data_IF_922075247442
#
_entry.id   IF_922075247442
#
_cell.length_a   1.000
_cell.length_b   1.000
_cell.length_c   1.000
_cell.angle_alpha   90.00
_cell.angle_beta   90.00
_cell.angle_gamma   90.00
#
_symmetry.space_group_name_H-M   'P 1'
#
loop_
_entity.id
_entity.type
_entity.pdbx_description
1 polymer ?
#
# COMPACT_ATOMS: atom_id res chain seq x y z
N UNK A 1 42.34 31.62 -19.56
CA UNK A 1 40.86 32.23 -20.16
C UNK A 1 39.90 30.79 -20.25
N UNK A 2 40.57 30.30 -21.05
CA UNK A 2 39.64 29.19 -21.58
C UNK A 2 38.81 28.26 -20.59
N UNK A 3 39.99 28.51 -18.99
CA UNK A 3 39.39 27.09 -18.35
C UNK A 3 38.23 27.56 -16.97
N UNK A 4 38.05 29.36 -17.01
CA UNK A 4 36.88 29.34 -16.63
C UNK A 4 35.55 29.42 -16.91
N UNK A 5 35.38 29.26 -18.23
CA UNK A 5 34.15 28.75 -18.87
C UNK A 5 33.78 27.79 -18.75
N UNK A 6 34.85 26.43 -18.88
CA UNK A 6 34.65 25.13 -18.23
C UNK A 6 33.86 24.89 -17.03
N UNK A 7 34.08 26.00 -15.58
CA UNK A 7 34.04 25.42 -14.95
C UNK A 7 32.32 26.07 -14.44
N UNK A 8 31.84 27.18 -15.63
CA UNK A 8 30.72 27.86 -14.89
C UNK A 8 29.64 27.07 -15.63
N UNK A 9 30.01 25.65 -16.70
CA UNK A 9 29.23 25.24 -17.36
C UNK A 9 28.68 23.83 -16.28
N UNK A 10 29.83 23.25 -15.63
CA UNK A 10 29.47 22.34 -14.82
C UNK A 10 28.34 22.92 -13.22
N UNK A 11 28.13 24.06 -13.42
CA UNK A 11 27.57 24.79 -12.22
C UNK A 11 25.87 24.39 -12.33
N UNK A 12 26.19 24.75 -13.91
CA UNK A 12 24.20 25.05 -14.67
C UNK A 12 23.80 23.51 -14.34
N UNK A 13 24.68 22.61 -14.68
CA UNK A 13 24.35 20.90 -14.77
C UNK A 13 23.71 20.25 -13.70
N UNK A 14 24.45 20.68 -12.67
CA UNK A 14 24.21 20.39 -11.49
C UNK A 14 22.82 21.09 -10.43
N UNK A 15 22.53 22.19 -10.99
CA UNK A 15 20.96 22.62 -10.94
C UNK A 15 20.12 21.86 -11.62
N UNK A 16 20.20 21.78 -12.62
CA UNK A 16 18.83 21.17 -13.23
C UNK A 16 18.73 19.96 -12.95
N UNK A 17 19.73 18.89 -12.31
CA UNK A 17 19.40 17.74 -11.83
C UNK A 17 18.96 17.34 -10.63
N UNK A 18 18.74 18.10 -9.71
CA UNK A 18 18.24 18.79 -8.24
C UNK A 18 16.45 18.94 -8.49
N UNK A 19 15.75 19.37 -9.88
CA UNK A 19 14.42 19.64 -9.45
C UNK A 19 13.90 18.80 -10.38
N UNK A 20 14.79 17.87 -11.36
CA UNK A 20 14.48 16.79 -11.62
C UNK A 20 13.38 15.56 -10.72
N UNK A 21 14.94 15.92 -9.83
CA UNK A 21 14.04 14.80 -8.73
C UNK A 21 13.11 14.17 -8.09
N UNK A 22 13.10 16.00 -7.98
CA UNK A 22 11.91 16.41 -6.23
C UNK A 22 10.79 16.10 -7.46
N UNK A 23 9.78 15.73 -8.54
CA UNK A 23 9.10 15.79 -9.14
C UNK A 23 8.34 14.20 -9.54
N UNK A 24 9.56 13.31 -9.16
CA UNK A 24 9.19 12.09 -9.39
C UNK A 24 8.96 11.18 -7.99
N UNK A 25 7.95 11.90 -7.09
CA UNK A 25 8.01 11.06 -5.94
C UNK A 25 6.66 9.93 -6.41
N UNK A 26 7.05 9.04 -5.61
CA UNK A 26 5.94 7.90 -5.76
C UNK A 26 4.60 8.21 -4.90
N UNK A 27 3.28 7.40 -5.79
CA UNK A 27 2.31 8.16 -5.09
C UNK A 27 1.56 6.65 -4.59
N UNK A 28 1.07 6.84 -3.45
CA UNK A 28 0.59 5.65 -2.66
C UNK A 28 -1.30 5.80 -3.31
N UNK A 29 -1.63 4.48 -3.40
CA UNK A 29 -3.31 4.32 -3.39
C UNK A 29 -3.63 3.63 -2.54
N UNK A 30 -5.43 3.60 -1.97
CA UNK A 30 -5.76 2.44 -0.67
C UNK A 30 -6.67 2.29 -1.25
N UNK A 31 -7.00 0.99 -1.39
CA UNK A 31 -8.05 0.52 -1.67
C UNK A 31 -8.39 -0.91 -0.07
N UNK A 32 -10.07 -0.91 -0.39
CA UNK A 32 -10.45 -2.00 0.64
C UNK A 32 -11.09 -3.07 0.36
N UNK A 33 -11.43 -3.84 0.64
CA UNK A 33 -11.84 -5.06 0.37
C UNK A 33 -11.68 -6.25 1.42
N UNK A 34 -12.55 -7.74 0.15
CA UNK A 34 -12.51 -8.60 1.20
C UNK A 34 -11.28 -9.41 0.09
N UNK A 35 -10.47 -10.74 0.82
CA UNK A 35 -9.49 -11.47 0.34
C UNK A 35 -10.30 -12.22 -0.17
N UNK A 36 -10.06 -12.95 -1.47
CA UNK A 36 -10.37 -14.00 -2.28
C UNK A 36 -8.95 -15.06 -2.54
N UNK A 37 -8.25 -14.46 -2.71
CA UNK A 37 -6.85 -15.81 -2.63
C UNK A 37 -5.47 -14.87 -2.15
N UNK A 38 -5.06 -16.01 -1.63
CA UNK A 38 -3.41 -15.20 -1.06
C UNK A 38 -2.63 -16.15 -1.49
N UNK A 39 -1.52 -16.09 -1.98
CA UNK A 39 -0.13 -16.78 -2.37
C UNK A 39 0.81 -16.19 -1.74
N UNK A 40 0.87 -16.25 -0.91
CA UNK A 40 2.62 -15.78 0.61
C UNK A 40 3.52 -15.63 -0.68
N UNK A 41 4.20 -17.39 -0.75
CA UNK A 41 4.94 -17.77 -1.83
C UNK A 41 5.00 -17.04 -2.83
N UNK A 42 3.87 -16.97 -3.92
CA UNK A 42 4.15 -16.59 -5.47
C UNK A 42 3.89 -14.92 -5.24
N UNK A 43 3.68 -14.23 -4.29
CA UNK A 43 3.52 -12.89 -3.78
C UNK A 43 2.61 -12.00 -4.30
N UNK A 44 1.39 -13.10 -4.51
CA UNK A 44 0.27 -12.41 -5.13
C UNK A 44 -0.41 -12.40 -3.56
N UNK A 45 -1.77 -11.36 -4.05
CA UNK A 45 -3.36 -11.35 -3.15
C UNK A 45 -4.38 -10.85 -4.15
N UNK A 46 -5.53 -11.73 -4.07
CA UNK A 46 -6.17 -11.56 -5.20
C UNK A 46 -7.26 -10.83 -4.05
N UNK A 47 -8.08 -9.10 -4.36
CA UNK A 47 -9.15 -8.83 -3.44
C UNK A 47 -10.09 -7.99 -4.21
N UNK A 48 -11.26 -8.31 -3.38
CA UNK A 48 -12.85 -7.70 -4.27
C UNK A 48 -12.73 -6.40 -3.44
N UNK A 49 -12.11 -4.97 -4.38
CA UNK A 49 -12.74 -3.89 -3.66
C UNK A 49 -14.07 -3.60 -3.59
N UNK A 50 -13.92 -3.17 -2.74
CA UNK A 50 -15.82 -2.47 -2.20
C UNK A 50 -15.34 -0.54 -2.38
N UNK A 51 -16.14 -0.51 -3.54
CA UNK A 51 -16.32 0.89 -3.75
C UNK A 51 -15.15 1.87 -5.13
N UNK A 52 -16.17 2.07 -5.70
CA UNK A 52 -16.78 3.20 -5.38
C UNK A 52 -18.08 2.52 -5.75
N UNK A 53 -19.04 2.81 -4.85
CA UNK A 53 -20.37 2.18 -4.70
C UNK A 53 -21.17 2.64 -6.22
N UNK A 54 -20.92 1.11 -7.02
CA UNK A 54 -21.93 1.27 -8.42
C UNK A 54 -22.56 -0.28 -8.07
N UNK A 55 -24.19 0.12 -8.48
CA UNK A 55 -24.89 -0.99 -8.32
C UNK A 55 -25.45 -1.40 -9.96
N UNK A 56 -25.10 -2.53 -10.95
CA UNK A 56 -26.05 -2.76 -11.77
C UNK A 56 -26.87 -3.69 -12.01
N UNK A 57 -27.94 -3.30 -12.15
CA UNK A 57 -28.90 -4.64 -12.64
C UNK A 57 -29.27 -5.18 -11.23
N UNK A 58 -29.54 -3.91 -10.12
CA UNK A 58 -29.76 -3.58 -8.68
C UNK A 58 -28.88 -4.53 -7.39
N UNK A 59 -27.55 -4.73 -8.42
CA UNK A 59 -26.11 -5.64 -7.35
C UNK A 59 -25.26 -4.84 -7.52
N UNK A 60 -24.55 -4.38 -5.86
CA UNK A 60 -23.76 -3.99 -5.88
C UNK A 60 -22.12 -4.91 -7.20
N UNK A 61 -21.65 -3.57 -7.65
CA UNK A 61 -20.69 -4.31 -8.18
C UNK A 61 -19.51 -4.26 -7.42
N UNK A 62 -18.60 -5.59 -7.48
CA UNK A 62 -17.08 -5.46 -6.70
C UNK A 62 -15.94 -5.87 -7.78
N UNK A 63 -15.38 -4.88 -7.69
CA UNK A 63 -13.85 -4.91 -8.45
C UNK A 63 -12.74 -5.57 -8.26
N UNK A 64 -12.23 -6.69 -9.01
CA UNK A 64 -11.34 -7.90 -8.79
C UNK A 64 -9.85 -7.03 -8.43
N UNK A 65 -9.16 -6.87 -7.84
CA UNK A 65 -7.98 -6.36 -7.70
C UNK A 65 -6.91 -7.59 -7.73
N UNK A 66 -5.82 -7.61 -8.41
CA UNK A 66 -4.40 -8.86 -7.86
C UNK A 66 -3.10 -7.62 -7.78
N UNK A 67 -2.90 -7.80 -6.51
CA UNK A 67 -1.87 -7.18 -5.32
C UNK A 67 -0.67 -7.87 -5.76
N UNK A 68 0.40 -7.48 -5.88
CA UNK A 68 1.65 -8.03 -5.84
C UNK A 68 2.29 -7.62 -4.15
N UNK A 69 2.40 -8.91 -3.64
CA UNK A 69 3.47 -8.67 -2.51
C UNK A 69 4.84 -9.13 -2.50
N UNK A 70 5.41 -8.44 -1.93
CA UNK A 70 6.99 -8.58 -1.72
C UNK A 70 7.71 -8.45 -0.21
N UNK A 71 8.94 -9.30 0.16
CA UNK A 71 9.26 -8.71 1.19
C UNK A 71 9.41 -7.34 1.99
N UNK A 72 9.30 -6.18 1.59
CA UNK A 72 8.60 -4.83 1.74
C UNK A 72 7.99 -4.80 2.50
N UNK A 73 6.75 -5.69 2.08
CA UNK A 73 5.15 -6.07 2.31
C UNK A 73 4.97 -5.63 3.66
N UNK A 74 4.55 -5.05 4.40
CA UNK A 74 4.09 -5.13 5.66
C UNK A 74 2.94 -5.33 6.15
N UNK A 75 1.97 -6.23 7.55
CA UNK A 75 1.17 -6.74 7.70
C UNK A 75 1.00 -6.51 8.90
N UNK A 76 -0.30 -6.28 8.72
CA UNK A 76 -0.75 -5.66 10.67
C UNK A 76 -2.49 -5.83 10.85
N UNK A 77 -2.86 -5.63 11.97
CA UNK A 77 -4.16 -5.79 12.54
C UNK A 77 -4.04 -4.87 13.92
N UNK A 78 -5.04 -4.13 13.75
CA UNK A 78 -5.49 -3.19 14.76
C UNK A 78 -6.27 -3.96 16.18
N UNK A 79 -6.11 -4.57 17.31
CA UNK A 79 -6.77 -4.70 18.66
C UNK A 79 -7.27 -3.90 19.58
N UNK A 80 -8.50 -4.02 20.13
CA UNK A 80 -8.81 -3.13 20.86
C UNK A 80 -8.48 -3.87 22.56
N UNK A 81 -8.47 -2.88 23.33
CA UNK A 81 -7.60 -3.55 24.53
C UNK A 81 -8.29 -2.78 25.71
N UNK A 82 -9.23 -3.70 26.18
CA UNK A 82 -9.62 -3.71 27.02
C UNK A 82 -8.74 -3.85 28.61
N UNK A 83 -8.14 -3.24 29.04
CA UNK A 83 -7.50 -3.47 30.13
C UNK A 83 -7.45 -1.95 31.30
N UNK A 84 -7.99 -3.11 32.58
CA UNK A 84 -8.31 -1.55 33.38
C UNK A 84 -7.34 -0.69 33.47
N UNK A 85 -7.61 0.55 33.99
CA UNK A 85 -6.48 1.67 34.06
C UNK A 85 -6.24 2.33 33.15
N UNK A 86 -6.21 1.64 31.16
CA UNK A 86 -6.30 2.48 30.60
C UNK A 86 -7.49 2.96 29.90
N UNK A 87 -7.70 4.06 28.76
CA UNK A 87 -8.62 4.67 28.37
C UNK A 87 -9.49 3.17 27.75
N UNK A 88 -11.07 3.05 28.10
CA UNK A 88 -11.40 2.05 26.83
C UNK A 88 -11.77 2.55 25.73
N UNK A 89 -11.22 1.44 24.97
CA UNK A 89 -11.56 1.71 23.48
C UNK A 89 -9.58 1.93 22.93
N UNK A 90 -8.55 1.65 23.41
CA UNK A 90 -8.19 2.15 22.54
C UNK A 90 -7.57 0.60 21.84
N UNK A 91 -7.15 0.74 20.70
CA UNK A 91 -6.39 0.24 20.06
C UNK A 91 -4.52 -0.11 19.35
N UNK A 92 -4.45 -1.23 19.94
CA UNK A 92 -2.79 -1.68 19.77
C UNK A 92 -2.48 -2.19 18.06
N UNK A 93 -1.74 -1.36 17.60
CA UNK A 93 -1.18 -2.57 15.85
C UNK A 93 -0.20 -3.64 16.80
N UNK A 94 -1.00 -4.53 15.99
CA UNK A 94 -0.07 -5.95 16.16
C UNK A 94 0.23 -6.48 14.35
N UNK A 95 1.90 -6.63 14.15
CA UNK A 95 2.61 -7.26 12.77
C UNK A 95 1.89 -8.96 12.74
N UNK A 96 1.61 -9.00 11.95
CA UNK A 96 0.81 -10.05 10.82
C UNK A 96 1.98 -10.55 10.33
N UNK A 97 2.12 -11.88 9.86
CA UNK A 97 2.96 -12.44 8.95
C UNK A 97 1.98 -12.63 7.52
N UNK A 98 2.28 -12.59 6.19
CA UNK A 98 1.57 -12.75 5.17
C UNK A 98 0.08 -14.05 5.57
N UNK A 99 1.09 -14.88 5.76
CA UNK A 99 0.59 -16.24 6.17
C UNK A 99 -0.63 -16.03 7.06
N UNK A 100 -0.97 -15.18 7.79
CA UNK A 100 -1.98 -14.75 8.84
C UNK A 100 -3.19 -14.20 7.87
N UNK A 101 -3.10 -13.74 6.71
CA UNK A 101 -3.97 -12.93 5.79
C UNK A 101 -4.51 -14.49 5.13
N UNK A 102 -5.62 -14.47 5.15
CA UNK A 102 -6.92 -15.58 4.39
C UNK A 102 -8.20 -15.39 3.95
N UNK A 103 -8.21 -16.22 2.76
CA UNK A 103 -9.87 -15.75 2.24
C UNK A 103 -10.67 -15.19 2.73
N UNK A 104 -11.71 -14.26 2.55
CA UNK A 104 -12.82 -14.21 3.85
C UNK A 104 -12.23 -12.79 4.48
N UNK A 105 -11.07 -12.50 4.32
CA UNK A 105 -10.87 -11.50 5.34
C UNK A 105 -11.10 -10.35 5.19
N UNK A 106 -11.31 -8.83 5.51
CA UNK A 106 -11.40 -7.41 4.92
C UNK A 106 -10.07 -6.81 5.52
N UNK A 107 -9.86 -6.11 4.26
CA UNK A 107 -8.35 -5.79 4.66
C UNK A 107 -8.19 -4.32 3.85
N UNK A 108 -7.60 -3.52 4.10
CA UNK A 108 -7.37 -1.78 3.59
C UNK A 108 -5.76 -2.38 3.18
N UNK A 109 -5.49 -2.11 1.85
CA UNK A 109 -4.01 -2.14 0.96
C UNK A 109 -3.82 -0.94 1.10
N UNK A 110 -2.62 -0.06 1.57
CA UNK A 110 -1.63 0.82 0.82
C UNK A 110 -0.69 0.33 -0.31
N UNK A 111 -0.83 0.68 -1.38
CA UNK A 111 -0.21 -0.16 -2.64
C UNK A 111 0.84 1.20 -3.79
N UNK A 112 1.76 1.13 -3.84
CA UNK A 112 2.10 1.77 -4.92
C UNK A 112 2.01 1.43 -6.17
N UNK A 113 2.14 1.99 -7.75
CA UNK A 113 1.74 1.29 -8.82
C UNK A 113 3.56 1.51 -9.73
N UNK A 114 3.70 0.21 -9.84
CA UNK A 114 4.86 0.54 -10.29
C UNK A 114 4.93 -0.72 -11.65
N UNK A 115 5.14 0.04 -13.04
CA UNK A 115 5.53 -0.69 -14.01
C UNK A 115 3.86 -1.36 -14.45
N UNK A 116 2.74 -0.68 -14.18
CA UNK A 116 1.14 -0.80 -14.52
C UNK A 116 0.72 -2.12 -13.01
N UNK A 117 1.59 -1.88 -12.47
CA UNK A 117 1.18 -3.20 -11.33
C UNK A 117 1.16 -2.56 -9.62
N UNK A 118 -0.05 -3.02 -9.10
CA UNK A 118 -0.24 -2.60 -7.79
C UNK A 118 0.83 -3.33 -6.62
N UNK A 119 1.40 -2.70 -6.20
CA UNK A 119 2.27 -3.93 -5.16
C UNK A 119 2.22 -2.88 -3.55
N UNK A 120 1.87 -4.08 -2.63
CA UNK A 120 1.25 -3.54 -1.40
C UNK A 120 2.53 -3.12 -0.77
N UNK A 121 1.78 -2.01 -0.20
CA UNK A 121 3.28 -1.48 0.91
C UNK A 121 2.97 -2.17 2.34
N UNK A 122 1.62 -1.49 2.88
CA UNK A 122 0.76 -2.24 3.67
C UNK A 122 -0.22 -2.74 3.66
N UNK A 123 -0.87 -3.98 4.37
CA UNK A 123 -2.08 -4.61 4.54
C UNK A 123 -2.43 -4.19 5.79
N UNK A 124 -3.36 -4.07 5.91
CA UNK A 124 -3.80 -4.00 7.57
C UNK A 124 -5.33 -4.98 7.45
N UNK A 125 -4.90 -5.71 8.54
CA UNK A 125 -6.18 -7.12 8.61
C UNK A 125 -7.54 -5.77 9.48
N UNK A 126 -8.99 -6.17 8.52
CA UNK A 126 -9.50 -5.97 10.01
C UNK A 126 -9.77 -6.87 11.13
N UNK A 127 -10.39 -6.60 12.63
CA UNK A 127 -10.18 -6.95 13.56
C UNK A 127 -9.94 -8.40 13.56
N UNK A 128 -9.04 -9.18 14.13
CA UNK A 128 -8.76 -10.68 14.43
C UNK A 128 -10.03 -11.07 15.30
N UNK A 129 -10.78 -12.10 14.67
CA UNK A 129 -11.70 -12.86 15.35
C UNK A 129 -11.51 -14.20 16.06
#
# INVERSE_FOLDING_TARGET
>A
MIRLVSSLLLALALGASAVTLAADAPRTSTYSGTVVAVDPQGGRMIMEEVGPWRMEKGKTVLTPRTINLTSATTFNTFIRVDVPGRFAGDFIEVALDAEDITPGDFVTVECLRERGRLVAVRVTMAELR
#
